data_IF_356693846777
#
_entry.id   IF_356693846777
#
_cell.length_a   1.000
_cell.length_b   1.000
_cell.length_c   1.000
_cell.angle_alpha   90.00
_cell.angle_beta   90.00
_cell.angle_gamma   90.00
#
_symmetry.space_group_name_H-M   'P 1'
#
loop_
_entity.id
_entity.type
_entity.pdbx_description
1 polymer ?
#
# COMPACT_ATOMS: atom_id res chain seq x y z
N UNK A 1 14.44 26.30 5.02
CA UNK A 1 13.36 25.67 4.64
C UNK A 1 13.27 24.41 4.11
N UNK A 2 12.30 23.68 4.87
CA UNK A 2 11.58 22.39 5.40
C UNK A 2 11.58 21.93 3.41
N UNK A 3 12.30 21.18 2.92
CA UNK A 3 11.97 20.46 1.56
C UNK A 3 10.60 19.95 1.41
N UNK A 4 9.49 20.49 0.44
CA UNK A 4 8.12 19.76 1.02
C UNK A 4 8.26 18.55 0.78
N UNK A 5 9.12 18.23 -0.54
CA UNK A 5 9.23 16.46 -0.90
C UNK A 5 9.29 15.36 0.20
N UNK A 6 10.01 16.28 1.32
CA UNK A 6 10.98 15.64 2.78
C UNK A 6 9.48 15.15 3.91
N UNK A 7 7.68 16.38 3.69
CA UNK A 7 7.18 16.12 4.54
C UNK A 7 5.86 15.16 3.81
N UNK A 8 5.92 14.97 2.02
CA UNK A 8 4.84 14.60 2.00
C UNK A 8 5.25 12.90 2.23
N UNK A 9 6.47 12.79 1.97
CA UNK A 9 7.35 11.16 2.22
C UNK A 9 7.06 10.47 3.74
N UNK A 10 7.35 11.45 4.54
CA UNK A 10 7.13 11.68 6.38
C UNK A 10 5.79 10.61 6.68
N UNK A 11 5.04 11.10 5.74
CA UNK A 11 3.29 10.66 5.76
C UNK A 11 2.75 9.64 5.80
N UNK A 12 3.71 8.23 4.76
CA UNK A 12 3.08 7.45 4.30
C UNK A 12 4.15 6.02 4.10
N UNK A 13 4.24 5.00 4.74
CA UNK A 13 2.72 3.80 5.07
C UNK A 13 3.78 3.14 6.18
N UNK A 14 3.12 2.82 7.49
CA UNK A 14 3.43 1.16 7.91
C UNK A 14 2.16 0.91 8.16
N UNK A 15 1.64 0.17 6.79
CA UNK A 15 0.16 -0.85 6.56
C UNK A 15 0.77 -1.80 7.05
N UNK A 16 0.79 -2.22 8.43
CA UNK A 16 0.16 -3.78 8.54
C UNK A 16 -0.92 -4.14 8.35
N UNK A 17 -0.91 -5.01 8.02
CA UNK A 17 -1.88 -6.03 7.20
C UNK A 17 -1.69 -7.06 7.99
N UNK A 18 -2.48 -7.53 9.55
CA UNK A 18 -2.35 -8.75 10.25
C UNK A 18 -4.24 -9.03 10.39
N UNK A 19 -4.14 -10.37 9.58
CA UNK A 19 -5.59 -11.22 9.76
C UNK A 19 -5.40 -12.02 10.74
N UNK A 20 -5.79 -12.39 11.71
CA UNK A 20 -5.62 -13.17 13.00
C UNK A 20 -7.03 -14.07 12.36
N UNK A 21 -6.69 -15.56 12.66
CA UNK A 21 -8.31 -16.51 11.89
C UNK A 21 -8.03 -17.58 13.36
N UNK A 22 -9.81 -17.44 13.45
CA UNK A 22 -10.00 -18.43 14.55
C UNK A 22 -11.13 -19.54 13.93
N UNK A 23 -11.01 -20.21 13.07
CA UNK A 23 -12.53 -20.78 13.17
C UNK A 23 -12.19 -21.58 11.60
N UNK A 24 -12.26 -22.84 11.84
CA UNK A 24 -12.19 -24.44 11.24
C UNK A 24 -13.84 -24.35 11.04
N UNK A 25 -14.11 -24.64 9.61
CA UNK A 25 -15.45 -24.98 9.34
C UNK A 25 -16.45 -24.72 7.96
N UNK A 26 -16.12 -23.46 8.02
CA UNK A 26 -17.41 -22.49 6.63
C UNK A 26 -16.55 -22.57 5.66
N UNK A 27 -17.23 -22.70 4.34
CA UNK A 27 -16.83 -21.82 2.82
C UNK A 27 -16.83 -20.27 3.18
N UNK A 28 -17.55 -20.10 3.98
CA UNK A 28 -17.19 -18.21 4.57
C UNK A 28 -16.08 -17.80 5.08
N UNK A 29 -15.19 -18.58 5.58
CA UNK A 29 -14.12 -18.58 6.03
C UNK A 29 -12.65 -18.50 5.41
N UNK A 30 -11.49 -18.03 5.53
CA UNK A 30 -10.00 -18.36 5.40
C UNK A 30 -9.87 -19.97 5.96
N UNK A 31 -9.84 -20.43 5.33
CA UNK A 31 -8.64 -22.14 5.64
C UNK A 31 -7.58 -21.98 6.60
N UNK A 32 -6.44 -22.60 7.49
CA UNK A 32 -5.69 -22.27 8.00
C UNK A 32 -4.29 -21.40 7.21
N UNK A 33 -4.26 -22.49 6.20
CA UNK A 33 -3.26 -22.71 5.16
C UNK A 33 -3.53 -20.99 4.42
N UNK A 34 -4.40 -20.46 3.70
CA UNK A 34 -4.81 -19.18 2.91
C UNK A 34 -4.26 -18.32 4.11
N UNK A 35 -4.97 -18.34 4.96
CA UNK A 35 -4.91 -17.47 6.79
C UNK A 35 -3.13 -17.40 6.42
N UNK A 36 -2.23 -18.24 6.55
CA UNK A 36 -1.04 -18.73 6.92
C UNK A 36 -0.11 -17.81 5.87
N UNK A 37 -0.54 -18.19 4.19
CA UNK A 37 -0.30 -17.66 3.64
C UNK A 37 -0.27 -16.21 3.36
N UNK A 38 -1.91 -16.16 3.62
CA UNK A 38 -1.70 -14.29 3.57
C UNK A 38 -0.71 -13.28 4.46
N UNK A 39 -0.98 -13.97 5.88
CA UNK A 39 -0.37 -13.46 6.58
C UNK A 39 1.24 -13.97 6.24
N UNK A 40 1.57 -14.30 5.35
CA UNK A 40 2.89 -14.05 4.96
C UNK A 40 3.10 -13.13 3.73
N UNK A 41 2.28 -12.76 2.97
CA UNK A 41 2.24 -11.99 2.01
C UNK A 41 2.20 -10.37 2.44
N UNK A 42 1.86 -10.55 3.69
CA UNK A 42 1.47 -9.22 4.18
C UNK A 42 2.51 -8.47 5.00
N UNK A 43 3.64 -9.62 5.29
CA UNK A 43 4.77 -9.83 6.09
C UNK A 43 5.81 -9.42 4.77
N UNK A 44 5.77 -9.84 3.70
CA UNK A 44 6.57 -9.66 2.56
C UNK A 44 6.12 -8.42 2.55
N UNK A 45 5.02 -7.71 2.31
CA UNK A 45 4.29 -6.05 1.61
C UNK A 45 5.35 -5.20 2.76
N UNK A 46 4.71 -5.62 4.10
CA UNK A 46 5.61 -4.65 5.20
C UNK A 46 6.98 -4.47 5.30
N UNK A 47 7.42 -5.69 4.47
CA UNK A 47 8.87 -5.40 4.48
C UNK A 47 9.55 -4.86 4.04
N UNK A 48 8.95 -4.75 2.25
CA UNK A 48 9.31 -3.70 0.87
C UNK A 48 8.89 -2.79 1.25
N UNK A 49 7.53 -2.28 2.25
CA UNK A 49 7.53 -0.10 2.55
C UNK A 49 8.50 -0.38 3.45
N UNK A 50 9.08 -1.11 4.15
CA UNK A 50 10.27 -0.49 5.44
C UNK A 50 10.94 -0.50 4.79
N UNK A 51 11.62 -1.52 3.29
CA UNK A 51 12.74 -0.76 2.54
C UNK A 51 12.33 0.48 2.02
N UNK A 52 11.25 0.98 1.17
CA UNK A 52 11.33 1.70 0.44
C UNK A 52 11.13 3.10 0.95
N UNK A 53 10.74 2.91 2.38
CA UNK A 53 11.10 4.32 3.00
C UNK A 53 12.44 4.24 4.03
N UNK A 54 12.99 3.39 3.92
CA UNK A 54 14.64 3.98 3.90
C UNK A 54 15.06 4.46 2.51
N UNK A 55 14.87 3.85 1.75
CA UNK A 55 15.16 4.50 0.16
C UNK A 55 14.70 5.58 -0.14
N UNK A 56 13.17 6.41 0.45
CA UNK A 56 13.05 7.34 0.22
C UNK A 56 13.83 8.48 1.34
N UNK A 57 13.89 7.82 1.92
CA UNK A 57 15.13 8.78 3.13
C UNK A 57 16.67 9.34 2.61
N UNK A 58 16.72 8.03 1.50
CA UNK A 58 18.10 8.07 1.04
C UNK A 58 18.05 9.30 -0.52
N UNK A 59 16.63 9.03 -1.27
CA UNK A 59 16.27 10.08 -1.82
C UNK A 59 16.53 11.28 -1.81
N UNK A 60 15.99 11.78 -0.08
CA UNK A 60 15.66 12.84 0.50
C UNK A 60 16.98 13.74 0.73
N UNK A 61 18.39 12.60 1.19
CA UNK A 61 19.22 12.94 1.23
C UNK A 61 20.34 13.36 -0.16
N UNK A 62 19.81 12.92 -1.03
CA UNK A 62 20.57 13.52 -2.45
C UNK A 62 20.10 14.88 -2.62
N UNK A 63 18.55 15.22 -2.57
CA UNK A 63 18.40 16.71 -2.16
C UNK A 63 19.12 18.15 -1.97
N UNK A 64 19.81 17.38 -0.71
CA UNK A 64 20.59 18.53 -0.20
C UNK A 64 21.89 18.87 -1.33
N UNK A 65 22.41 17.97 -2.24
CA UNK A 65 23.65 18.37 -3.66
C UNK A 65 22.71 19.02 -4.52
N UNK A 66 21.42 19.96 -4.47
CA UNK A 66 21.49 20.77 -4.95
C UNK A 66 20.36 20.41 -7.26
N UNK A 67 20.32 19.28 -7.37
CA UNK A 67 20.28 18.33 -8.15
C UNK A 67 18.83 18.31 -8.45
N UNK A 68 17.68 18.81 -8.48
CA UNK A 68 16.18 18.62 -8.23
C UNK A 68 15.61 17.96 -8.97
N UNK A 69 16.33 17.54 -9.91
CA UNK A 69 15.85 16.65 -11.09
C UNK A 69 16.03 15.07 -11.13
N UNK A 70 16.95 14.69 -10.58
CA UNK A 70 17.21 13.42 -10.15
C UNK A 70 16.88 13.33 -8.64
N UNK A 71 16.65 14.09 -8.02
CA UNK A 71 15.55 13.88 -6.71
C UNK A 71 14.15 13.45 -7.28
N UNK A 72 13.47 13.94 -8.09
CA UNK A 72 12.22 14.04 -8.69
C UNK A 72 12.34 12.50 -9.38
N UNK A 73 13.44 12.06 -9.75
CA UNK A 73 13.32 10.88 -10.97
C UNK A 73 13.62 9.37 -9.76
N UNK A 74 14.52 9.83 -8.52
CA UNK A 74 14.31 9.02 -7.12
C UNK A 74 13.08 8.83 -6.57
N UNK A 75 12.05 10.19 -5.94
CA UNK A 75 11.09 9.71 -5.75
C UNK A 75 9.73 8.85 -6.59
N UNK A 76 9.95 9.66 -8.20
CA UNK A 76 8.83 9.11 -8.86
C UNK A 76 9.53 7.13 -9.02
N UNK A 77 10.48 6.45 -8.94
CA UNK A 77 10.71 5.38 -9.11
C UNK A 77 10.12 4.51 -7.63
N UNK A 78 10.68 5.49 -6.48
CA UNK A 78 9.79 4.52 -5.35
C UNK A 78 8.48 4.33 -5.18
N UNK A 79 7.89 5.31 -5.60
CA UNK A 79 6.36 5.62 -5.67
C UNK A 79 5.88 4.81 -6.99
N UNK A 80 7.01 4.23 -8.49
CA UNK A 80 6.36 3.13 -8.87
C UNK A 80 6.42 1.44 -8.12
N UNK A 81 7.37 1.61 -7.28
CA UNK A 81 7.83 0.41 -6.53
C UNK A 81 6.57 0.30 -5.77
N UNK A 82 6.04 0.97 -4.67
CA UNK A 82 4.98 1.27 -3.80
C UNK A 82 3.73 0.79 -4.67
N UNK A 83 3.48 1.41 -5.86
CA UNK A 83 2.09 1.40 -6.69
C UNK A 83 2.05 -0.43 -7.12
N UNK A 84 3.15 -0.93 -7.21
CA UNK A 84 3.28 -2.39 -8.01
C UNK A 84 3.37 -3.33 -6.41
N UNK A 85 3.67 -2.96 -5.19
CA UNK A 85 3.37 -3.93 -4.20
C UNK A 85 2.38 -3.45 -4.15
N UNK A 86 0.92 -2.70 -4.24
CA UNK A 86 0.23 -2.46 -3.64
C UNK A 86 -0.76 -3.12 -4.63
N UNK A 87 -0.60 -3.31 -5.60
CA UNK A 87 -1.33 -3.67 -6.84
C UNK A 87 -1.09 -5.75 -6.48
N UNK A 88 0.18 -5.84 -6.09
CA UNK A 88 0.34 -7.61 -6.11
C UNK A 88 -0.54 -8.16 -4.93
N UNK A 89 -0.55 -6.77 -3.48
CA UNK A 89 -1.44 -7.38 -2.48
C UNK A 89 -2.94 -7.72 -2.86
N UNK A 90 -3.15 -6.00 -3.66
CA UNK A 90 -4.43 -6.17 -4.11
C UNK A 90 -5.16 -7.56 -4.79
N UNK A 91 -3.77 -7.97 -6.08
CA UNK A 91 -4.33 -9.03 -6.81
C UNK A 91 -4.76 -10.57 -6.16
N UNK A 92 -3.60 -10.34 -5.36
CA UNK A 92 -3.65 -11.72 -4.02
C UNK A 92 -4.35 -11.74 -2.91
N UNK A 93 -5.18 -10.46 -2.96
CA UNK A 93 -6.89 -10.48 -1.63
C UNK A 93 -7.72 -10.72 -2.71
N UNK A 94 -7.43 -10.49 -4.13
CA UNK A 94 -8.93 -10.57 -5.35
C UNK A 94 -8.85 -11.91 -5.54
N UNK A 95 -7.77 -12.81 -5.40
CA UNK A 95 -7.58 -13.98 -5.65
C UNK A 95 -8.34 -15.14 -4.07
N UNK A 96 -7.87 -14.83 -3.43
CA UNK A 96 -8.67 -15.11 -1.79
C UNK A 96 -10.38 -15.34 -2.02
N UNK A 97 -10.60 -13.55 -2.50
CA UNK A 97 -12.01 -13.13 -1.92
C UNK A 97 -12.47 -14.16 -3.07
N UNK A 98 -12.32 -15.07 -4.64
CA UNK A 98 -12.45 -15.81 -5.35
C UNK A 98 -12.90 -17.22 -4.39
N UNK A 99 -11.65 -17.56 -3.66
CA UNK A 99 -12.11 -18.97 -3.42
C UNK A 99 -13.28 -18.84 -1.96
N UNK A 100 -13.19 -18.07 -1.22
CA UNK A 100 -14.22 -18.14 -0.36
C UNK A 100 -15.74 -17.87 -0.36
N UNK A 101 -16.69 -17.68 -0.01
CA UNK A 101 -18.18 -17.30 0.29
C UNK A 101 -18.28 -16.30 1.42
N UNK A 102 -19.62 -15.51 1.08
CA UNK A 102 -20.24 -15.13 2.22
C UNK A 102 -19.82 -13.76 2.81
N UNK A 103 -19.92 -13.11 3.65
CA UNK A 103 -19.10 -12.19 4.21
C UNK A 103 -17.81 -11.71 3.68
N UNK A 104 -17.06 -12.62 4.14
CA UNK A 104 -15.19 -12.65 3.91
C UNK A 104 -14.96 -12.41 2.33
N UNK A 105 -15.49 -13.28 1.38
CA UNK A 105 -15.51 -12.58 -0.04
C UNK A 105 -15.67 -11.57 -0.16
N UNK A 106 -16.92 -10.93 0.26
CA UNK A 106 -17.10 -9.56 -0.29
C UNK A 106 -16.36 -8.49 0.68
N UNK A 107 -16.05 -8.57 2.20
CA UNK A 107 -14.83 -7.81 2.56
C UNK A 107 -13.76 -8.01 2.11
N UNK A 108 -13.16 -9.16 1.78
CA UNK A 108 -11.89 -9.43 0.99
C UNK A 108 -11.87 -8.39 -0.17
N UNK A 109 -13.08 -8.64 -1.40
CA UNK A 109 -13.26 -7.50 -2.25
C UNK A 109 -13.18 -5.99 -2.07
N UNK A 110 -14.02 -5.51 -0.76
CA UNK A 110 -13.75 -3.88 -0.81
C UNK A 110 -12.34 -3.58 -0.42
N UNK A 111 -11.37 -4.85 0.44
CA UNK A 111 -9.66 -4.26 0.67
C UNK A 111 -9.34 -4.71 -0.40
N UNK A 112 -9.35 -5.52 -1.10
CA UNK A 112 -8.61 -5.09 -2.87
C UNK A 112 -8.54 -4.45 -3.75
N UNK A 113 -9.97 -3.29 -3.77
CA UNK A 113 -10.28 -2.74 -4.68
C UNK A 113 -9.34 -1.31 -3.58
N UNK A 114 -9.77 -1.32 -2.57
CA UNK A 114 -9.06 -0.07 -1.98
C UNK A 114 -7.74 -0.05 -2.23
N UNK A 115 -6.84 -1.52 -1.65
CA UNK A 115 -5.74 -1.69 -2.12
C UNK A 115 -5.32 -0.94 -3.91
N UNK A 116 -5.87 -1.58 -4.92
CA UNK A 116 -5.79 -1.32 -6.17
C UNK A 116 -5.82 0.54 -6.41
N UNK A 117 -7.27 1.34 -5.63
CA UNK A 117 -7.05 2.48 -5.66
C UNK A 117 -5.93 3.63 -5.03
N UNK A 118 -5.12 3.02 -4.19
CA UNK A 118 -3.81 3.38 -3.41
C UNK A 118 -2.87 2.93 -4.18
N UNK A 119 -2.97 1.96 -5.43
CA UNK A 119 -1.66 1.71 -6.13
C UNK A 119 -1.74 2.70 -7.29
N UNK A 120 -3.05 3.08 -7.78
CA UNK A 120 -3.18 4.61 -8.81
C UNK A 120 -2.83 5.61 -8.34
N UNK A 121 -3.05 5.93 -7.16
CA UNK A 121 -3.13 6.76 -6.49
C UNK A 121 -1.11 7.13 -6.60
N UNK A 122 -0.60 5.91 -6.27
CA UNK A 122 0.96 5.98 -6.33
C UNK A 122 1.51 6.27 -7.35
N UNK A 123 1.01 5.16 -8.48
CA UNK A 123 1.19 5.70 -10.01
C UNK A 123 0.89 7.14 -10.80
N UNK A 124 -0.22 7.94 -10.40
CA UNK A 124 -0.02 9.02 -10.71
C UNK A 124 0.82 9.98 -10.11
N UNK A 125 1.21 9.48 -8.73
CA UNK A 125 2.56 10.63 -8.15
C UNK A 125 3.28 10.11 -8.61
N UNK A 126 3.61 9.05 -9.29
CA UNK A 126 5.40 8.88 -9.62
C UNK A 126 4.91 9.55 -11.26
N UNK A 127 4.04 9.68 -11.81
CA UNK A 127 4.15 10.39 -13.29
C UNK A 127 3.92 12.09 -13.27
N UNK A 128 3.94 12.55 -11.87
CA UNK A 128 4.03 14.06 -11.52
C UNK A 128 4.98 14.24 -11.41
N UNK A 129 5.62 13.34 -10.60
CA UNK A 129 7.28 13.71 -10.11
C UNK A 129 8.12 13.88 -11.93
N UNK A 130 7.94 12.62 -12.50
CA UNK A 130 8.32 12.94 -13.76
C UNK A 130 8.23 14.12 -14.46
N UNK A 131 6.98 14.10 -14.26
CA UNK A 131 5.93 15.78 -15.25
C UNK A 131 7.23 17.03 -14.81
N UNK A 132 7.99 16.93 -13.77
CA UNK A 132 8.17 18.31 -12.38
C UNK A 132 6.58 18.87 -12.60
N UNK A 133 5.84 18.19 -11.98
CA UNK A 133 4.56 18.53 -11.02
C UNK A 133 4.58 19.27 -9.86
N UNK A 134 5.80 19.16 -8.62
CA UNK A 134 6.21 18.83 -7.79
C UNK A 134 4.89 19.59 -6.74
N UNK A 135 4.81 20.99 -6.72
CA UNK A 135 3.77 21.42 -6.36
C UNK A 135 2.22 20.86 -6.34
N UNK A 136 1.92 19.86 -6.62
CA UNK A 136 0.79 19.29 -6.98
C UNK A 136 0.98 18.25 -5.83
N UNK A 137 2.06 17.59 -5.71
CA UNK A 137 2.57 16.44 -5.38
C UNK A 137 1.81 16.15 -4.14
N UNK A 138 2.28 17.22 -3.08
CA UNK A 138 1.99 16.69 -1.59
C UNK A 138 0.60 16.84 -1.13
N UNK A 139 -0.48 17.68 -1.84
CA UNK A 139 -1.61 17.40 -1.42
C UNK A 139 -2.30 16.31 -2.07
N UNK A 140 -2.17 15.69 -3.40
CA UNK A 140 -2.44 14.37 -3.88
C UNK A 140 -1.92 13.32 -2.95
N UNK A 141 -0.98 13.13 -2.31
CA UNK A 141 -0.14 12.15 -1.47
C UNK A 141 -0.97 12.22 -0.31
N UNK A 142 -1.40 13.91 0.60
CA UNK A 142 -2.35 13.92 1.39
C UNK A 142 -3.82 13.35 1.75
N UNK A 143 -4.34 13.86 0.61
CA UNK A 143 -5.80 13.56 0.02
C UNK A 143 -6.01 11.98 -0.42
N UNK A 144 -5.00 10.87 -0.07
CA UNK A 144 -4.35 9.61 -0.24
C UNK A 144 -5.77 8.47 1.05
N UNK A 145 -6.53 7.74 -0.19
CA UNK A 145 -7.50 6.96 0.86
C UNK A 145 -6.85 5.97 1.95
N UNK A 146 -5.14 6.10 2.11
CA UNK A 146 -4.61 5.22 3.15
C UNK A 146 -5.40 5.02 4.33
N UNK A 147 -5.98 6.38 4.97
CA UNK A 147 -7.11 5.97 6.05
C UNK A 147 -8.95 5.07 5.90
N UNK A 148 -8.58 4.92 4.61
CA UNK A 148 -9.67 3.55 4.54
C UNK A 148 -9.11 2.02 4.28
N UNK A 149 -8.08 1.97 4.37
CA UNK A 149 -7.76 0.72 4.02
C UNK A 149 -7.83 -0.12 5.46
N UNK A 150 -7.28 0.81 6.90
CA UNK A 150 -7.42 0.40 7.74
C UNK A 150 -8.90 -0.23 8.64
N UNK A 151 -10.01 0.58 8.73
CA UNK A 151 -11.15 -0.21 8.95
C UNK A 151 -11.95 -1.00 7.87
N UNK A 152 -11.26 -0.82 6.78
CA UNK A 152 -11.45 -2.41 5.82
C UNK A 152 -11.40 -3.64 6.30
N UNK A 153 -9.84 -3.62 6.42
CA UNK A 153 -8.88 -4.50 7.20
C UNK A 153 -9.36 -5.31 8.14
N UNK A 154 -10.02 -4.17 9.06
CA UNK A 154 -10.74 -4.85 10.48
C UNK A 154 -11.67 -5.38 10.49
N UNK A 155 -12.97 -5.07 8.92
CA UNK A 155 -14.34 -5.15 8.81
C UNK A 155 -13.57 -7.11 7.97
N UNK A 156 -12.70 -7.28 7.14
CA UNK A 156 -11.83 -8.18 6.56
C UNK A 156 -12.09 -9.66 8.21
N UNK A 157 -11.03 -8.95 9.13
CA UNK A 157 -10.50 -10.03 9.86
C UNK A 157 -11.85 -10.06 10.48
N UNK A 158 -12.71 -8.99 10.96
CA UNK A 158 -13.94 -9.98 12.13
C UNK A 158 -14.90 -10.88 10.86
N UNK A 159 -14.75 -10.90 9.52
CA UNK A 159 -16.09 -11.36 8.45
C UNK A 159 -15.39 -12.50 8.46
N UNK A 160 -14.31 -13.06 8.08
CA UNK A 160 -12.92 -14.19 7.70
C UNK A 160 -12.56 -14.85 9.19
N UNK A 161 -12.93 -14.90 10.50
CA UNK A 161 -12.53 -15.46 11.45
C UNK A 161 -13.95 -16.10 11.81
#
# INVERSE_FOLDING_TARGET
MQNPIRAALALSIPLVLAVAVSGCGSNDKLSSDQANEFNAKAKEFSAAMTKLNSEATACSKKASTGDVNKVADCFAGIFEDISGNFEEISTYVAGLSGEVEGACSTKLKAVSTSLGDVSDQFSSAAKDFRAGNVQDIETKLNNRKLDRIGPQLNAAEQACT
#
